data_IF_411205060574
#
_entry.id   IF_411205060574
#
_cell.length_a   1.000
_cell.length_b   1.000
_cell.length_c   1.000
_cell.angle_alpha   90.00
_cell.angle_beta   90.00
_cell.angle_gamma   90.00
#
_symmetry.space_group_name_H-M   'P 1'
#
loop_
_entity.id
_entity.type
_entity.pdbx_description
1 polymer ?
#
# COMPACT_ATOMS: atom_id res chain seq x y z
N UNK A 1 52.66 -5.96 48.74
CA UNK A 1 51.48 -5.37 49.01
C UNK A 1 51.44 -4.83 47.27
N UNK A 2 52.05 -4.37 46.54
CA UNK A 2 51.61 -3.57 44.76
C UNK A 2 51.15 -5.25 44.46
N UNK A 3 51.75 -6.51 44.12
CA UNK A 3 51.11 -7.25 43.41
C UNK A 3 49.90 -7.78 43.87
N UNK A 4 49.33 -7.52 45.11
CA UNK A 4 47.83 -7.86 45.68
C UNK A 4 46.98 -6.94 45.08
N UNK A 5 47.45 -6.07 44.99
CA UNK A 5 46.40 -4.56 44.49
C UNK A 5 46.65 -4.27 42.75
N UNK A 6 47.33 -5.06 41.72
CA UNK A 6 47.34 -5.23 40.59
C UNK A 6 46.34 -6.15 40.15
N UNK A 7 46.04 -7.56 41.06
CA UNK A 7 45.23 -8.48 40.80
C UNK A 7 43.63 -8.03 40.64
N UNK A 8 43.11 -7.29 41.98
CA UNK A 8 42.24 -6.84 42.14
C UNK A 8 41.98 -5.59 41.15
N UNK A 9 42.91 -4.54 40.75
CA UNK A 9 42.57 -3.75 39.59
C UNK A 9 42.08 -4.18 38.71
N UNK A 10 42.60 -5.34 38.01
CA UNK A 10 42.73 -5.93 37.01
C UNK A 10 41.23 -6.80 37.12
N UNK A 11 40.88 -7.18 37.87
CA UNK A 11 39.84 -7.88 38.08
C UNK A 11 38.36 -7.07 37.65
N UNK A 12 38.70 -5.98 38.51
CA UNK A 12 37.92 -4.44 38.86
C UNK A 12 37.61 -4.21 37.30
N UNK A 13 38.49 -3.94 36.20
CA UNK A 13 38.71 -3.70 34.90
C UNK A 13 37.94 -4.40 33.79
N UNK A 14 38.02 -5.46 34.31
CA UNK A 14 37.32 -6.59 33.44
C UNK A 14 35.73 -6.41 33.94
N UNK A 15 35.88 -6.66 34.84
CA UNK A 15 34.16 -6.90 35.53
C UNK A 15 33.39 -5.38 34.79
N UNK A 16 33.81 -4.17 34.70
CA UNK A 16 33.98 -2.95 34.49
C UNK A 16 33.71 -2.95 32.95
N UNK A 17 34.15 -3.66 31.76
CA UNK A 17 34.64 -3.91 30.29
C UNK A 17 33.39 -4.99 30.25
N UNK A 18 32.89 -5.79 31.14
CA UNK A 18 31.65 -6.67 31.19
C UNK A 18 30.63 -6.11 31.04
N UNK A 19 30.41 -5.22 31.94
CA UNK A 19 29.21 -4.30 32.27
C UNK A 19 29.04 -3.84 31.27
N UNK A 20 29.92 -2.96 30.25
CA UNK A 20 30.01 -1.85 29.31
C UNK A 20 29.41 -2.41 28.26
N UNK A 21 30.11 -3.78 28.04
CA UNK A 21 29.90 -4.78 26.68
C UNK A 21 28.44 -4.92 26.80
N UNK A 22 27.88 -5.41 27.97
CA UNK A 22 26.81 -5.70 27.78
C UNK A 22 25.12 -4.72 27.92
N UNK A 23 25.79 -3.45 28.26
CA UNK A 23 24.91 -2.30 27.94
C UNK A 23 25.10 -1.74 26.76
N UNK A 24 26.22 -2.28 26.23
CA UNK A 24 26.15 -1.57 24.72
C UNK A 24 25.89 -2.64 23.71
N UNK A 25 25.71 -3.85 24.05
CA UNK A 25 24.92 -4.78 23.25
C UNK A 25 23.76 -4.25 23.21
N UNK A 26 22.81 -4.18 24.61
CA UNK A 26 21.66 -4.07 24.53
C UNK A 26 21.03 -2.60 23.78
N UNK A 27 22.15 -1.74 23.84
CA UNK A 27 21.57 -0.86 23.23
C UNK A 27 21.41 -1.00 21.68
N UNK A 28 22.49 -1.85 21.51
CA UNK A 28 22.54 -1.62 19.81
C UNK A 28 21.43 -2.79 19.58
N UNK A 29 21.05 -3.65 20.04
CA UNK A 29 19.64 -4.51 19.98
C UNK A 29 18.30 -3.54 20.06
N UNK A 30 18.42 -2.31 20.86
CA UNK A 30 17.43 -1.87 20.99
C UNK A 30 17.26 -0.58 19.88
N UNK A 31 19.07 -0.38 19.49
CA UNK A 31 18.60 0.62 18.15
C UNK A 31 17.98 -0.40 17.13
N UNK A 32 18.52 -1.30 17.20
CA UNK A 32 18.12 -2.29 15.83
C UNK A 32 16.89 -2.34 15.56
N UNK A 33 15.93 -2.83 16.95
CA UNK A 33 14.39 -2.94 16.75
C UNK A 33 13.74 -1.84 16.63
N UNK A 34 14.53 -0.43 17.16
CA UNK A 34 13.92 0.56 16.56
C UNK A 34 13.94 1.25 15.09
N UNK A 35 15.05 0.67 14.52
CA UNK A 35 15.08 1.21 13.03
C UNK A 35 14.71 0.20 12.00
N UNK A 36 13.91 -1.56 12.64
CA UNK A 36 13.12 -1.73 11.54
C UNK A 36 11.98 -1.56 11.97
N UNK A 37 11.18 -0.75 13.30
CA UNK A 37 9.98 -0.60 13.77
C UNK A 37 9.61 0.81 12.49
N UNK A 38 10.82 1.67 12.68
CA UNK A 38 10.68 3.19 11.99
C UNK A 38 10.74 2.36 10.54
N UNK A 39 11.54 1.91 10.11
CA UNK A 39 11.51 1.42 8.98
C UNK A 39 10.02 0.59 8.21
N UNK A 40 9.63 -0.43 9.02
CA UNK A 40 7.81 -0.97 8.74
C UNK A 40 7.00 0.49 8.30
N UNK A 41 7.23 1.41 9.54
CA UNK A 41 6.14 2.78 9.44
C UNK A 41 6.66 3.53 8.21
N UNK A 42 7.83 4.34 8.16
CA UNK A 42 8.11 4.83 6.78
C UNK A 42 7.80 4.27 5.26
N UNK A 43 8.33 2.84 5.29
CA UNK A 43 7.74 2.35 3.83
C UNK A 43 6.08 1.56 3.80
N UNK A 44 5.34 2.12 5.18
CA UNK A 44 3.88 1.87 4.94
C UNK A 44 3.81 3.52 4.18
N UNK A 45 3.95 4.46 5.33
CA UNK A 45 3.81 5.93 4.74
C UNK A 45 4.10 5.57 3.00
N UNK A 46 5.41 5.42 2.51
CA UNK A 46 5.93 6.13 1.12
C UNK A 46 5.15 5.15 -0.02
N UNK A 47 4.57 4.07 0.70
CA UNK A 47 3.65 3.54 -0.55
C UNK A 47 2.29 3.78 -0.60
N UNK A 48 1.87 4.46 0.51
CA UNK A 48 0.07 4.73 0.73
C UNK A 48 0.18 6.28 -0.16
N UNK A 49 1.51 7.28 0.14
CA UNK A 49 1.64 8.48 -0.91
C UNK A 49 1.90 8.00 -1.97
N UNK A 50 2.29 6.97 -2.74
CA UNK A 50 2.57 6.87 -4.14
C UNK A 50 1.26 5.72 -4.62
N UNK A 51 0.39 5.24 -4.02
CA UNK A 51 -0.99 5.02 -4.38
C UNK A 51 -2.30 6.09 -4.60
N UNK A 52 -1.92 6.86 -3.62
CA UNK A 52 -2.29 8.36 -3.65
C UNK A 52 -2.15 9.40 -4.91
N UNK A 53 -0.97 9.32 -5.23
CA UNK A 53 -0.42 10.05 -6.37
C UNK A 53 -1.16 9.41 -7.64
N UNK A 54 -0.73 7.68 -7.89
CA UNK A 54 -1.54 7.04 -8.94
C UNK A 54 -2.86 7.74 -9.41
N UNK A 55 -3.31 7.36 -8.33
CA UNK A 55 -4.81 7.67 -8.30
C UNK A 55 -5.70 9.34 -8.77
N UNK A 56 -4.46 10.17 -8.38
CA UNK A 56 -4.50 11.68 -8.43
C UNK A 56 -4.31 11.40 -10.31
N UNK A 57 -3.28 11.15 -10.47
CA UNK A 57 -2.66 11.09 -12.12
C UNK A 57 -4.14 10.66 -12.61
N UNK A 58 -4.82 8.89 -12.32
CA UNK A 58 -5.75 8.52 -13.19
C UNK A 58 -7.18 9.86 -13.29
N UNK A 59 -7.57 10.33 -12.09
CA UNK A 59 -8.29 11.40 -11.76
C UNK A 59 -8.14 13.22 -12.26
N UNK A 60 -6.78 13.19 -12.32
CA UNK A 60 -6.02 14.10 -13.43
C UNK A 60 -6.66 14.11 -14.69
N UNK A 61 -5.92 13.09 -15.74
CA UNK A 61 -6.14 12.75 -16.52
C UNK A 61 -8.02 13.04 -17.14
N UNK A 62 -8.97 12.19 -16.13
CA UNK A 62 -10.35 12.33 -15.90
C UNK A 62 -10.68 13.93 -16.51
N UNK A 63 -10.08 14.69 -15.54
CA UNK A 63 -10.35 15.63 -15.50
C UNK A 63 -10.00 16.84 -16.91
N UNK A 64 -8.84 16.25 -17.50
CA UNK A 64 -8.47 16.51 -18.97
C UNK A 64 -9.37 16.19 -19.70
N UNK A 65 -9.95 15.15 -19.54
CA UNK A 65 -10.83 14.47 -20.54
C UNK A 65 -12.43 14.39 -19.73
N UNK A 66 -13.28 14.76 -19.64
CA UNK A 66 -14.10 14.77 -18.84
C UNK A 66 -15.46 13.93 -19.25
N UNK A 67 -15.47 13.94 -21.03
CA UNK A 67 -16.30 12.16 -21.40
C UNK A 67 -15.82 11.01 -20.82
N UNK A 68 -14.59 10.84 -20.02
CA UNK A 68 -14.24 9.55 -19.25
C UNK A 68 -15.21 9.19 -18.35
N UNK A 69 -15.58 10.21 -17.42
CA UNK A 69 -16.34 9.93 -16.52
C UNK A 69 -18.20 9.40 -17.07
N UNK A 70 -18.16 10.49 -17.98
CA UNK A 70 -19.79 10.68 -18.59
C UNK A 70 -20.58 9.80 -19.38
N UNK A 71 -21.28 9.01 -18.39
CA UNK A 71 -22.43 7.86 -19.33
C UNK A 71 -23.02 8.20 -20.30
N UNK A 72 -23.35 9.52 -20.48
CA UNK A 72 -24.74 10.43 -20.83
C UNK A 72 -24.73 10.69 -22.48
N UNK A 73 -23.24 10.75 -22.86
CA UNK A 73 -23.09 11.01 -24.61
C UNK A 73 -22.36 10.17 -25.25
N UNK A 74 -23.26 10.18 -26.78
CA UNK A 74 -22.39 9.25 -27.74
C UNK A 74 -20.62 9.44 -27.70
N UNK A 75 -19.97 8.70 -28.04
CA UNK A 75 -18.90 8.99 -27.79
C UNK A 75 -18.33 8.58 -29.75
N UNK A 76 -17.17 9.31 -29.88
CA UNK A 76 -16.88 9.56 -30.85
C UNK A 76 -15.52 7.90 -30.95
N UNK A 77 -15.44 7.34 -32.71
CA UNK A 77 -14.54 6.05 -32.08
C UNK A 77 -13.15 6.35 -31.13
N UNK A 78 -12.98 7.75 -31.07
CA UNK A 78 -11.25 7.94 -30.70
C UNK A 78 -11.46 8.06 -29.18
N UNK A 79 -12.59 8.82 -28.90
CA UNK A 79 -13.20 8.94 -27.38
C UNK A 79 -13.43 7.55 -26.71
N UNK A 80 -13.94 6.55 -27.53
CA UNK A 80 -14.75 5.02 -27.08
C UNK A 80 -13.10 4.83 -26.87
N UNK A 81 -11.85 4.43 -27.73
CA UNK A 81 -10.63 3.68 -27.45
C UNK A 81 -10.03 4.60 -26.15
N UNK A 82 -10.05 6.15 -26.23
CA UNK A 82 -9.54 6.43 -25.08
C UNK A 82 -10.58 6.17 -23.29
N UNK A 83 -11.28 5.81 -23.99
CA UNK A 83 -12.02 5.40 -22.42
C UNK A 83 -12.01 3.98 -22.30
N UNK A 84 -12.26 3.20 -23.30
CA UNK A 84 -11.32 1.59 -22.80
C UNK A 84 -10.13 1.94 -22.06
N UNK A 85 -9.52 2.54 -22.76
CA UNK A 85 -7.74 2.12 -22.38
C UNK A 85 -7.86 3.22 -21.09
N UNK A 86 -8.94 3.89 -20.50
CA UNK A 86 -8.88 4.71 -19.58
C UNK A 86 -9.46 3.88 -18.66
N UNK A 87 -10.53 3.30 -18.62
CA UNK A 87 -11.30 1.82 -18.22
C UNK A 87 -10.91 0.77 -17.57
N UNK A 88 -9.61 0.38 -18.33
CA UNK A 88 -8.37 -0.96 -18.55
C UNK A 88 -8.00 -0.28 -17.25
N UNK A 89 -7.17 0.88 -16.80
CA UNK A 89 -5.92 1.56 -16.13
C UNK A 89 -6.63 1.48 -15.32
N UNK A 90 -8.01 1.80 -14.87
CA UNK A 90 -8.94 1.91 -13.69
C UNK A 90 -9.06 0.82 -12.84
N UNK A 91 -9.21 -0.29 -13.62
CA UNK A 91 -10.07 -1.34 -12.98
C UNK A 91 -8.58 -2.32 -12.72
N UNK A 92 -7.75 -2.13 -13.29
CA UNK A 92 -6.02 -2.84 -13.39
C UNK A 92 -5.73 -2.32 -11.52
N UNK A 93 -5.73 -0.53 -11.34
CA UNK A 93 -5.42 -0.31 -10.51
C UNK A 93 -6.13 -0.48 -9.32
N UNK A 94 -7.67 -0.65 -9.19
CA UNK A 94 -8.44 -1.16 -8.39
C UNK A 94 -8.60 -2.56 -8.34
N UNK A 95 -7.58 -3.31 -8.99
CA UNK A 95 -7.73 -4.79 -8.36
C UNK A 95 -6.36 -4.78 -7.81
N UNK A 96 -5.30 -4.23 -8.19
CA UNK A 96 -4.00 -3.98 -7.34
C UNK A 96 -4.09 -3.78 -6.00
N UNK A 97 -5.06 -2.18 -5.21
CA UNK A 97 -5.54 -2.25 -4.48
C UNK A 97 -6.21 -2.98 -3.50
N UNK A 98 -7.07 -3.91 -4.66
CA UNK A 98 -7.97 -4.82 -3.70
C UNK A 98 -7.01 -5.89 -3.05
N UNK A 99 -5.77 -6.63 -3.74
CA UNK A 99 -5.28 -6.77 -3.50
C UNK A 99 -4.21 -6.89 -2.13
N UNK A 100 -3.81 -5.67 -2.31
CA UNK A 100 -2.58 -4.84 -1.19
C UNK A 100 -4.23 -4.75 0.36
N UNK A 101 -5.38 -4.49 0.10
CA UNK A 101 -6.10 -4.49 0.77
C UNK A 101 -6.59 -5.76 1.79
N UNK A 102 -6.57 -6.85 1.02
CA UNK A 102 -6.25 -8.24 1.70
C UNK A 102 -5.11 -8.53 2.67
N UNK A 103 -3.97 -7.55 2.28
CA UNK A 103 -2.99 -7.56 3.20
C UNK A 103 -3.26 -6.76 4.43
N UNK A 104 -3.38 -5.58 4.18
CA UNK A 104 -3.35 -4.68 5.35
C UNK A 104 -5.12 -4.15 5.64
N UNK A 105 -6.03 -4.37 6.47
CA UNK A 105 -7.44 -4.31 6.62
C UNK A 105 -7.38 -2.54 6.90
N UNK A 106 -6.09 -1.79 7.19
CA UNK A 106 -6.27 -0.62 7.64
C UNK A 106 -6.82 0.51 5.72
N UNK A 107 -6.02 -0.46 5.03
CA UNK A 107 -6.51 0.58 3.79
C UNK A 107 -7.91 0.11 3.16
N UNK A 108 -8.74 -0.47 3.61
CA UNK A 108 -10.04 -1.18 3.17
C UNK A 108 -11.07 -0.20 3.70
N UNK A 109 -10.94 0.82 4.92
CA UNK A 109 -11.73 2.08 5.08
C UNK A 109 -11.71 2.91 4.10
N UNK A 110 -10.48 3.52 3.76
CA UNK A 110 -10.22 4.40 2.78
C UNK A 110 -10.68 4.04 1.14
N UNK A 111 -9.99 3.13 0.88
CA UNK A 111 -10.24 2.72 -0.58
C UNK A 111 -11.57 2.18 -0.88
N UNK A 112 -12.22 1.20 -0.07
CA UNK A 112 -13.22 0.50 -0.44
C UNK A 112 -14.69 1.54 -1.25
N UNK A 113 -14.63 2.78 -0.57
CA UNK A 113 -15.56 3.74 -0.87
C UNK A 113 -15.17 4.34 -2.28
N UNK A 114 -14.05 4.42 -2.46
CA UNK A 114 -13.46 4.54 -4.02
C UNK A 114 -13.68 3.99 -5.04
N UNK A 115 -13.65 2.43 -4.82
CA UNK A 115 -13.74 1.45 -5.70
C UNK A 115 -15.19 1.53 -5.78
N UNK A 116 -15.97 1.63 -4.93
CA UNK A 116 -17.68 1.53 -4.98
C UNK A 116 -17.97 2.92 -6.18
N UNK A 117 -17.05 3.85 -5.72
CA UNK A 117 -17.36 5.18 -6.81
C UNK A 117 -17.23 5.18 -8.01
N UNK A 118 -15.97 4.31 -8.20
CA UNK A 118 -15.41 3.92 -9.52
C UNK A 118 -16.12 2.98 -10.23
N UNK A 119 -16.57 1.73 -9.44
CA UNK A 119 -17.67 1.01 -10.42
C UNK A 119 -18.95 1.50 -10.88
N UNK A 120 -19.53 1.93 -10.09
CA UNK A 120 -20.45 3.40 -10.54
C UNK A 120 -20.68 3.14 -12.12
N UNK A 121 -19.56 4.03 -12.02
CA UNK A 121 -19.11 4.69 -13.24
C UNK A 121 -18.64 3.52 -14.45
N UNK A 122 -17.94 2.42 -13.83
CA UNK A 122 -17.04 1.42 -15.48
C UNK A 122 -17.73 0.71 -15.14
N UNK A 123 -18.91 0.06 -14.68
CA UNK A 123 -19.49 -1.23 -14.07
C UNK A 123 -20.05 -2.16 -15.42
N UNK A 124 -20.17 -1.24 -16.27
CA UNK A 124 -20.95 -1.67 -17.95
C UNK A 124 -19.60 -2.39 -18.19
N UNK A 125 -18.15 -1.60 -18.34
CA UNK A 125 -17.42 -1.95 -19.07
C UNK A 125 -16.76 -3.40 -18.68
N UNK A 126 -16.75 -3.34 -17.35
CA UNK A 126 -16.20 -4.23 -16.96
C UNK A 126 -16.90 -5.56 -17.07
N UNK A 127 -18.48 -5.86 -17.30
CA UNK A 127 -19.03 -6.59 -17.45
C UNK A 127 -19.34 -7.25 -19.12
N UNK A 128 -18.41 -6.85 -19.81
CA UNK A 128 -18.22 -7.39 -21.46
C UNK A 128 -17.35 -8.38 -21.09
N UNK A 129 -17.66 -9.46 -21.66
CA UNK A 129 -17.04 -10.81 -21.56
C UNK A 129 -15.63 -11.03 -21.88
N UNK A 130 -14.85 -9.71 -23.00
CA UNK A 130 -13.60 -9.46 -23.28
C UNK A 130 -12.81 -8.99 -21.85
N UNK A 131 -13.47 -8.25 -21.70
CA UNK A 131 -13.08 -7.31 -20.48
C UNK A 131 -12.60 -8.26 -19.16
N UNK A 132 -13.87 -8.49 -18.96
CA UNK A 132 -14.11 -9.66 -17.93
C UNK A 132 -12.56 -10.94 -17.40
N UNK A 133 -12.48 -11.47 -18.57
CA UNK A 133 -11.56 -12.66 -19.03
C UNK A 133 -9.90 -12.08 -18.33
N UNK A 134 -9.65 -10.42 -18.18
CA UNK A 134 -8.59 -9.91 -17.88
C UNK A 134 -8.14 -9.67 -16.45
N UNK A 135 -9.29 -9.89 -15.66
CA UNK A 135 -8.62 -9.85 -14.50
C UNK A 135 -9.58 -11.21 -13.65
N UNK A 136 -8.99 -11.17 -12.48
CA UNK A 136 -9.28 -12.26 -11.64
C UNK A 136 -10.42 -12.54 -11.05
N UNK A 137 -10.66 -13.38 -10.78
CA UNK A 137 -12.12 -14.34 -10.86
C UNK A 137 -12.52 -14.02 -8.89
N UNK A 138 -11.47 -13.62 -7.86
CA UNK A 138 -11.84 -13.37 -6.48
C UNK A 138 -12.24 -11.58 -6.37
N UNK A 139 -11.51 -11.16 -7.44
CA UNK A 139 -11.62 -9.39 -7.60
C UNK A 139 -13.28 -9.36 -8.28
N UNK A 140 -13.35 -10.24 -9.62
CA UNK A 140 -14.88 -10.22 -10.01
C UNK A 140 -15.94 -10.13 -9.36
N UNK A 141 -16.06 -11.67 -8.67
CA UNK A 141 -16.82 -11.96 -7.64
C UNK A 141 -16.71 -10.65 -6.71
N UNK A 142 -16.08 -10.50 -5.82
CA UNK A 142 -15.89 -9.02 -5.20
C UNK A 142 -16.56 -7.92 -5.60
N UNK A 143 -16.27 -7.28 -7.00
CA UNK A 143 -17.45 -6.41 -6.90
C UNK A 143 -18.51 -6.59 -8.07
N UNK A 144 -18.88 -8.00 -7.96
CA UNK A 144 -20.33 -8.33 -8.34
C UNK A 144 -20.96 -8.44 -7.22
N UNK A 145 -20.63 -8.97 -6.02
CA UNK A 145 -21.05 -9.16 -4.44
C UNK A 145 -21.89 -7.63 -3.87
N UNK A 146 -20.89 -6.18 -4.28
CA UNK A 146 -21.04 -5.27 -3.96
C UNK A 146 -21.46 -4.72 -2.79
N UNK A 147 -20.84 -5.55 -1.30
CA UNK A 147 -20.61 -5.38 -0.54
C UNK A 147 -19.42 -4.91 -0.03
N UNK A 148 -19.49 -3.44 0.35
CA UNK A 148 -18.57 -2.54 0.52
C UNK A 148 -17.74 -2.51 1.97
N UNK A 149 -18.99 -3.48 3.01
CA UNK A 149 -18.92 -3.22 4.67
C UNK A 149 -17.87 -3.69 5.02
N UNK A 150 -17.05 -2.56 5.32
CA UNK A 150 -16.21 -3.15 7.13
C UNK A 150 -16.61 -3.19 8.08
N UNK A 151 -16.94 -4.69 8.65
CA UNK A 151 -17.52 -5.04 9.61
C UNK A 151 -16.30 -4.92 10.91
#
# INVERSE_FOLDING_TARGET
MEIFLSDEYETLWTAISAIMSILATMMAIFALIYSIRMYRKTMQIVHYGEIDKMYFEILKEALNKPFLLRQDRERTLDEEIQYNTYAFIVWNFLESIYDRCMLDHALQRTWFPIIEAERKIHLLWIQEDENRAKFKAEFLSFIEKGTFEVV
#
